data_IF_622282349877
#
_entry.id   IF_622282349877
#
_cell.length_a   1.000
_cell.length_b   1.000
_cell.length_c   1.000
_cell.angle_alpha   90.00
_cell.angle_beta   90.00
_cell.angle_gamma   90.00
#
_symmetry.space_group_name_H-M   'P 1'
#
loop_
_entity.id
_entity.type
_entity.pdbx_description
1 polymer ?
#
# COMPACT_ATOMS: atom_id res chain seq x y z
N UNK A 1 53.84 26.74 21.21
CA UNK A 1 53.30 26.03 21.94
C UNK A 1 51.85 26.63 22.21
N UNK A 2 51.39 27.96 22.11
CA UNK A 2 50.11 28.48 22.15
C UNK A 2 49.12 28.15 21.15
N UNK A 3 49.64 27.80 19.73
CA UNK A 3 49.12 27.42 18.44
C UNK A 3 48.59 26.27 18.59
N UNK A 4 49.27 25.33 19.31
CA UNK A 4 48.90 24.08 19.31
C UNK A 4 47.82 23.57 20.59
N UNK A 5 47.45 24.56 21.29
CA UNK A 5 46.54 24.21 22.31
C UNK A 5 45.35 24.64 21.96
N UNK A 6 45.54 25.83 20.88
CA UNK A 6 44.37 26.41 20.15
C UNK A 6 44.08 25.36 19.44
N UNK A 7 44.94 24.74 18.34
CA UNK A 7 44.02 23.82 17.19
C UNK A 7 43.53 22.70 18.12
N UNK A 8 44.57 22.23 19.36
CA UNK A 8 43.88 20.63 19.90
C UNK A 8 41.91 21.35 20.51
N UNK A 9 41.60 22.41 21.02
CA UNK A 9 40.97 23.14 21.19
C UNK A 9 39.27 22.92 20.04
N UNK A 10 39.92 23.65 18.79
CA UNK A 10 39.08 23.60 18.01
C UNK A 10 39.56 22.22 17.33
N UNK A 11 39.94 21.35 17.45
CA UNK A 11 40.02 19.99 16.96
C UNK A 11 38.53 19.05 17.87
N UNK A 12 38.53 19.44 18.76
CA UNK A 12 37.74 18.82 19.67
C UNK A 12 36.38 19.36 19.21
N UNK A 13 36.22 20.87 19.33
CA UNK A 13 35.41 20.94 18.86
C UNK A 13 35.01 20.32 17.48
N UNK A 14 35.56 20.60 16.66
CA UNK A 14 34.99 19.67 15.47
C UNK A 14 34.74 18.58 15.58
N UNK A 15 35.61 17.81 16.21
CA UNK A 15 34.93 16.04 16.61
C UNK A 15 33.88 16.32 17.35
N UNK A 16 33.33 17.21 18.29
CA UNK A 16 32.22 17.44 19.32
C UNK A 16 31.15 17.53 17.87
N UNK A 17 31.12 18.64 16.82
CA UNK A 17 30.28 19.00 16.06
C UNK A 17 30.05 18.06 15.06
N UNK A 18 31.20 17.50 14.74
CA UNK A 18 30.60 16.01 13.58
C UNK A 18 29.92 15.24 14.12
N UNK A 19 30.40 15.08 15.98
CA UNK A 19 29.31 13.98 16.17
C UNK A 19 28.08 13.73 16.48
N UNK A 20 27.81 15.30 16.47
CA UNK A 20 26.53 15.56 16.48
C UNK A 20 25.83 15.65 15.40
N UNK A 21 26.40 15.78 14.20
CA UNK A 21 25.75 16.11 13.15
C UNK A 21 25.78 14.35 12.36
N UNK A 22 26.54 13.79 12.77
CA UNK A 22 25.98 12.18 12.60
C UNK A 22 25.16 11.35 13.40
N UNK A 23 25.11 12.09 14.84
CA UNK A 23 23.97 11.32 15.17
C UNK A 23 22.57 12.13 14.50
N UNK A 24 22.64 13.35 14.51
CA UNK A 24 21.37 13.91 13.77
C UNK A 24 20.94 13.32 12.33
N UNK A 25 21.84 12.87 11.49
CA UNK A 25 21.31 12.34 10.59
C UNK A 25 21.59 11.12 10.40
N UNK A 26 21.62 10.26 11.75
CA UNK A 26 21.45 8.71 11.87
C UNK A 26 20.26 8.90 12.11
N UNK A 27 19.39 9.73 12.82
CA UNK A 27 18.44 9.86 14.03
C UNK A 27 17.54 10.14 12.29
N UNK A 28 18.02 10.62 11.61
CA UNK A 28 16.66 11.10 10.18
C UNK A 28 16.72 10.00 9.92
N UNK A 29 17.43 8.88 9.20
CA UNK A 29 17.91 8.48 7.99
C UNK A 29 17.29 7.14 8.94
N UNK A 30 17.23 6.32 10.04
CA UNK A 30 16.60 5.86 11.11
C UNK A 30 15.02 6.16 10.73
N UNK A 31 14.64 7.12 10.60
CA UNK A 31 13.06 7.81 10.72
C UNK A 31 12.27 7.17 9.33
N UNK A 32 13.25 8.03 8.33
CA UNK A 32 12.64 7.41 6.67
C UNK A 32 12.85 5.92 6.58
N UNK A 33 13.52 5.39 7.16
CA UNK A 33 14.02 4.09 6.61
C UNK A 33 12.97 3.39 7.70
N UNK A 34 11.98 3.55 9.00
CA UNK A 34 11.16 2.89 9.45
C UNK A 34 10.14 3.54 8.51
N UNK A 35 9.44 4.52 8.47
CA UNK A 35 8.32 5.12 7.40
C UNK A 35 8.50 4.10 6.17
N UNK A 36 9.39 3.81 6.02
CA UNK A 36 9.42 2.68 4.22
C UNK A 36 9.06 1.72 4.57
N UNK A 37 9.63 1.15 5.77
CA UNK A 37 9.49 -0.05 6.13
C UNK A 37 7.97 -0.51 6.71
N UNK A 38 7.14 0.38 7.02
CA UNK A 38 5.77 0.59 7.63
C UNK A 38 4.75 0.42 6.59
N UNK A 39 5.09 1.80 5.44
CA UNK A 39 4.70 1.80 4.39
C UNK A 39 5.14 0.96 3.20
N UNK A 40 5.87 -0.28 3.32
CA UNK A 40 5.69 -1.36 2.10
C UNK A 40 4.75 -2.46 2.62
N UNK A 41 3.91 -2.98 1.64
CA UNK A 41 3.11 -3.46 1.24
C UNK A 41 3.58 -4.90 1.66
N UNK A 42 2.47 -5.64 2.41
CA UNK A 42 3.59 -6.82 3.05
C UNK A 42 2.98 -7.64 1.99
N UNK A 43 3.70 -9.11 2.09
CA UNK A 43 3.41 -10.21 0.85
C UNK A 43 1.68 -10.26 0.70
N UNK A 44 1.11 -10.15 1.93
CA UNK A 44 -0.50 -10.54 1.75
C UNK A 44 -1.03 -9.28 0.63
N UNK A 45 -0.28 -8.66 0.93
CA UNK A 45 -0.94 -7.36 0.53
C UNK A 45 -0.86 -7.00 -0.88
N UNK A 46 0.26 -7.91 -1.25
CA UNK A 46 0.51 -7.50 -2.71
C UNK A 46 -0.38 -8.78 -3.58
N UNK A 47 -0.21 -9.86 -2.33
CA UNK A 47 -0.87 -10.94 -3.33
C UNK A 47 -2.51 -10.60 -3.25
N UNK A 48 -2.98 -9.78 -2.35
CA UNK A 48 -4.40 -9.40 -2.57
C UNK A 48 -5.00 -8.81 -3.57
N UNK A 49 -3.66 -7.45 -3.86
CA UNK A 49 -3.67 -6.95 -5.17
C UNK A 49 -3.74 -7.30 -6.04
N UNK A 50 -3.20 -8.21 -6.36
CA UNK A 50 -2.85 -9.26 -7.91
C UNK A 50 -4.17 -9.58 -7.70
N UNK A 51 -4.92 -10.31 -6.96
CA UNK A 51 -6.18 -10.76 -6.97
C UNK A 51 -7.18 -10.19 -7.21
N UNK A 52 -7.22 -9.24 -6.99
CA UNK A 52 -8.36 -8.25 -7.13
C UNK A 52 -7.79 -7.72 -8.52
N UNK A 53 -6.78 -7.50 -8.90
CA UNK A 53 -6.88 -7.22 -10.96
C UNK A 53 -7.15 -8.22 -11.52
N UNK A 54 -7.19 -9.62 -10.94
CA UNK A 54 -7.95 -10.84 -11.96
C UNK A 54 -9.08 -10.66 -11.72
N UNK A 55 -9.60 -10.94 -10.17
CA UNK A 55 -10.93 -10.70 -10.70
C UNK A 55 -11.54 -9.82 -11.33
N UNK A 56 -11.12 -8.64 -11.22
CA UNK A 56 -11.78 -7.18 -12.01
C UNK A 56 -11.58 -7.57 -13.38
N UNK A 57 -10.44 -7.98 -14.15
CA UNK A 57 -10.40 -8.57 -15.27
C UNK A 57 -11.14 -9.62 -16.21
N UNK A 58 -11.72 -10.47 -14.82
CA UNK A 58 -12.69 -11.34 -15.30
C UNK A 58 -14.07 -11.12 -15.37
N UNK A 59 -14.71 -10.08 -14.28
CA UNK A 59 -15.95 -9.51 -14.29
C UNK A 59 -15.88 -8.48 -15.56
N UNK A 60 -14.87 -7.60 -15.87
CA UNK A 60 -15.11 -6.90 -17.07
C UNK A 60 -15.34 -7.85 -18.64
N UNK A 61 -14.62 -8.90 -18.16
CA UNK A 61 -14.89 -9.89 -19.57
C UNK A 61 -16.33 -10.69 -19.48
N UNK A 62 -16.34 -11.22 -18.19
CA UNK A 62 -17.58 -11.89 -18.21
C UNK A 62 -18.83 -10.78 -18.30
N UNK A 63 -18.65 -10.11 -18.16
CA UNK A 63 -20.09 -8.96 -17.81
C UNK A 63 -20.99 -9.37 -16.05
N UNK A 64 -20.70 -9.85 -15.28
CA UNK A 64 -21.47 -10.33 -14.26
C UNK A 64 -20.38 -10.99 -12.89
N UNK A 65 -20.67 -11.34 -12.06
CA UNK A 65 -20.56 -11.67 -10.96
C UNK A 65 -20.88 -13.21 -10.75
N UNK A 66 -20.11 -14.07 -10.97
CA UNK A 66 -20.26 -15.17 -10.85
C UNK A 66 -20.85 -15.29 -9.40
N UNK A 67 -20.04 -15.71 -7.95
CA UNK A 67 -20.11 -15.30 -6.69
C UNK A 67 -19.90 -14.08 -6.23
N UNK A 68 -20.88 -13.52 -4.92
CA UNK A 68 -20.81 -12.65 -4.25
C UNK A 68 -19.25 -12.33 -3.33
N UNK A 69 -18.73 -13.62 -2.92
CA UNK A 69 -17.94 -13.71 -2.17
C UNK A 69 -16.99 -14.79 -2.44
N UNK A 70 -15.71 -14.51 -2.80
CA UNK A 70 -14.89 -15.78 -2.53
C UNK A 70 -13.60 -15.76 -1.63
N UNK A 71 -13.07 -17.00 -1.40
CA UNK A 71 -12.09 -17.16 -0.58
C UNK A 71 -10.98 -17.61 -1.10
N UNK A 72 -9.66 -16.98 -1.63
CA UNK A 72 -8.58 -17.88 -2.03
C UNK A 72 -7.51 -17.61 -0.89
N UNK A 73 -6.82 -18.96 -1.11
CA UNK A 73 -5.56 -18.43 0.36
C UNK A 73 -6.03 -17.55 1.37
N UNK A 74 -6.85 -17.92 2.50
CA UNK A 74 -7.80 -17.41 3.30
C UNK A 74 -8.08 -15.84 3.43
N UNK A 75 -8.13 -15.52 1.75
CA UNK A 75 -8.14 -14.34 1.87
C UNK A 75 -9.57 -14.06 1.81
N UNK A 76 -10.77 -13.36 1.80
CA UNK A 76 -11.85 -13.06 1.55
C UNK A 76 -12.25 -12.05 0.03
N UNK A 77 -12.75 -12.35 -0.42
CA UNK A 77 -12.92 -11.32 -1.49
C UNK A 77 -14.54 -11.15 -1.83
N UNK A 78 -14.66 -9.88 -0.94
CA UNK A 78 -16.65 -9.54 -1.13
C UNK A 78 -16.27 -8.17 -2.24
N UNK A 79 -17.27 -9.00 -3.30
CA UNK A 79 -18.02 -8.33 -4.62
C UNK A 79 -19.06 -7.31 -4.02
N UNK A 80 -19.29 -5.98 -4.04
CA UNK A 80 -20.47 -5.01 -4.03
C UNK A 80 -20.76 -4.66 -5.27
N UNK A 81 -22.15 -4.75 -5.77
CA UNK A 81 -22.02 -3.86 -6.75
C UNK A 81 -23.33 -2.79 -6.56
N UNK A 82 -22.60 -1.42 -6.83
CA UNK A 82 -23.50 -0.18 -6.74
C UNK A 82 -24.46 0.10 -8.08
N UNK A 83 -24.92 0.29 -8.46
CA UNK A 83 -26.04 1.40 -9.50
C UNK A 83 -25.65 2.44 -9.44
N UNK A 84 -25.16 2.37 -10.54
CA UNK A 84 -25.44 3.66 -10.83
C UNK A 84 -26.08 4.72 -11.56
N UNK A 85 -26.40 5.79 -11.92
CA UNK A 85 -27.13 6.06 -12.76
C UNK A 85 -27.40 5.81 -14.48
N UNK A 86 -26.22 5.79 -14.30
CA UNK A 86 -26.13 5.06 -15.61
C UNK A 86 -26.36 3.78 -16.46
N UNK A 87 -27.28 3.79 -17.53
CA UNK A 87 -27.84 2.45 -17.86
C UNK A 87 -26.40 1.47 -18.40
N UNK A 88 -26.92 0.38 -17.84
CA UNK A 88 -25.37 -0.37 -18.55
C UNK A 88 -24.45 -0.39 -17.98
N UNK A 89 -24.24 0.64 -16.82
CA UNK A 89 -22.86 0.38 -16.30
C UNK A 89 -22.85 0.35 -14.78
N UNK A 90 -21.91 -0.83 -14.19
CA UNK A 90 -22.40 -0.84 -13.17
C UNK A 90 -20.95 -0.87 -12.33
N UNK A 91 -21.15 -0.33 -10.98
CA UNK A 91 -19.60 -0.02 -10.19
C UNK A 91 -19.66 -0.89 -9.37
N UNK A 92 -18.58 -1.93 -9.40
CA UNK A 92 -18.15 -2.97 -8.53
C UNK A 92 -16.81 -2.17 -7.98
N UNK A 93 -17.56 -2.63 -6.60
CA UNK A 93 -16.33 -2.83 -5.48
C UNK A 93 -16.08 -4.06 -4.92
N UNK A 94 -14.31 -4.62 -5.22
CA UNK A 94 -14.01 -6.05 -4.54
C UNK A 94 -13.27 -5.34 -3.20
N UNK A 95 -13.52 -6.25 -2.35
CA UNK A 95 -12.92 -6.01 -0.72
C UNK A 95 -11.88 -6.90 -0.76
N UNK A 96 -10.90 -6.70 -0.03
CA UNK A 96 -10.28 -8.46 0.05
C UNK A 96 -9.53 -8.03 1.43
N UNK A 97 -10.10 -8.72 2.39
CA UNK A 97 -9.50 -9.16 3.95
C UNK A 97 -9.56 -10.15 4.26
N UNK A 98 -8.76 -10.28 5.60
CA UNK A 98 -8.69 -11.34 5.87
C UNK A 98 -8.33 -11.11 8.00
N UNK A 99 -8.73 -12.12 8.46
CA UNK A 99 -9.05 -11.56 9.97
C UNK A 99 -9.42 -10.88 9.99
N UNK A 100 -10.27 -9.87 9.67
CA UNK A 100 -10.45 -8.51 9.90
C UNK A 100 -10.11 -6.96 9.52
N UNK A 101 -8.76 -7.79 8.79
CA UNK A 101 -8.28 -6.59 8.50
C UNK A 101 -8.16 -6.91 6.94
N UNK A 102 -8.63 -5.16 6.39
CA UNK A 102 -8.66 -5.30 5.04
C UNK A 102 -6.96 -4.98 4.09
N UNK A 103 -7.18 -5.95 3.58
CA UNK A 103 -5.89 -5.91 2.64
C UNK A 103 -5.49 -5.07 1.43
N UNK A 104 -6.82 -4.52 0.82
CA UNK A 104 -6.94 -3.66 -0.29
C UNK A 104 -8.35 -4.11 -0.89
N UNK A 105 -8.72 -2.94 -1.88
CA UNK A 105 -9.97 -3.13 -2.59
C UNK A 105 -9.61 -2.32 -3.93
N UNK A 106 -10.84 -2.61 -4.47
CA UNK A 106 -10.42 -1.89 -5.89
C UNK A 106 -11.98 -1.46 -6.22
N UNK A 107 -11.96 -0.51 -7.36
CA UNK A 107 -12.95 -0.17 -7.74
C UNK A 107 -13.15 -0.13 -9.29
N UNK A 108 -14.22 -0.51 -9.65
CA UNK A 108 -14.09 -0.80 -11.27
C UNK A 108 -15.36 -0.68 -11.70
N UNK A 109 -15.38 0.12 -13.45
CA UNK A 109 -16.51 0.02 -13.75
C UNK A 109 -16.62 -0.91 -15.09
N UNK A 110 -17.97 -1.43 -15.15
CA UNK A 110 -17.85 -2.52 -15.99
C UNK A 110 -19.37 -2.51 -16.77
N UNK A 111 -19.21 -2.77 -17.79
CA UNK A 111 -21.01 -3.16 -18.82
C UNK A 111 -21.39 -4.29 -18.43
N UNK A 112 -22.46 -3.79 -18.00
CA UNK A 112 -23.67 -5.35 -17.45
C UNK A 112 -23.88 -5.83 -18.96
N UNK A 113 -23.52 -7.09 -19.21
CA UNK A 113 -24.60 -7.97 -20.12
C UNK A 113 -25.21 -8.72 -19.96
N UNK A 114 -25.74 -8.61 -18.61
CA UNK A 114 -27.07 -9.27 -18.60
C UNK A 114 -27.98 -9.32 -18.57
N UNK A 115 -28.53 -8.18 -19.13
CA UNK A 115 -29.92 -7.90 -19.27
C UNK A 115 -30.37 -7.82 -20.51
N UNK A 116 -30.23 -8.94 -21.31
CA UNK A 116 -30.70 -8.90 -22.40
C UNK A 116 -31.33 -10.33 -22.27
N UNK A 117 -31.97 -9.91 -21.84
CA UNK A 117 -32.96 -11.28 -21.83
C UNK A 117 -33.53 -11.01 -21.55
#
# INVERSE_FOLDING_TARGET
MAKLTKLEGSTLIEVLIAMVIIMVVFTLGIQIFNNVLYSSPSPKKIQAQQQLDAFAKDVKRLGYIEEPEVMVDSILYRFSIDSNDTPGLKHLEIKATQRDMQLGQIHVLYQSKQHEE
#
